data_IF_904078817588
#
_entry.id   IF_904078817588
#
_cell.length_a   1.000
_cell.length_b   1.000
_cell.length_c   1.000
_cell.angle_alpha   90.00
_cell.angle_beta   90.00
_cell.angle_gamma   90.00
#
_symmetry.space_group_name_H-M   'P 1'
#
loop_
_entity.id
_entity.type
_entity.pdbx_description
1 polymer ?
#
# COMPACT_ATOMS: atom_id res chain seq x y z
N UNK A 1 -14.51 22.18 20.52
CA UNK A 1 -14.12 21.39 21.61
C UNK A 1 -15.17 20.50 21.40
N UNK A 2 -16.56 20.02 20.53
CA UNK A 2 -17.32 19.27 20.02
C UNK A 2 -16.25 18.29 19.28
N UNK A 3 -15.52 18.34 18.45
CA UNK A 3 -14.83 17.28 17.88
C UNK A 3 -13.97 16.34 18.42
N UNK A 4 -13.16 16.96 19.61
CA UNK A 4 -12.18 16.08 19.78
C UNK A 4 -12.95 14.85 20.66
N UNK A 5 -13.94 15.04 21.48
CA UNK A 5 -15.37 14.02 22.49
C UNK A 5 -15.64 13.35 21.50
N UNK A 6 -16.07 14.36 19.79
CA UNK A 6 -16.90 13.10 19.40
C UNK A 6 -15.59 12.15 18.58
N UNK A 7 -14.28 12.58 18.54
CA UNK A 7 -13.08 11.35 17.79
C UNK A 7 -13.07 10.16 19.18
N UNK A 8 -12.55 10.95 20.24
CA UNK A 8 -12.44 10.00 21.38
C UNK A 8 -13.94 8.76 21.65
N UNK A 9 -15.06 9.22 21.88
CA UNK A 9 -16.28 8.47 21.52
C UNK A 9 -16.31 7.75 20.38
N UNK A 10 -16.23 8.29 19.29
CA UNK A 10 -16.22 7.24 17.83
C UNK A 10 -14.90 6.09 18.06
N UNK A 11 -13.62 6.42 18.51
CA UNK A 11 -12.73 5.28 18.79
C UNK A 11 -13.15 4.59 19.98
N UNK A 12 -13.72 5.03 21.11
CA UNK A 12 -14.19 4.27 22.31
C UNK A 12 -15.28 3.58 21.37
N UNK A 13 -16.51 4.29 21.42
CA UNK A 13 -17.69 3.02 20.56
C UNK A 13 -17.48 2.07 19.80
N UNK A 14 -16.38 2.77 18.40
CA UNK A 14 -15.98 1.51 17.41
C UNK A 14 -15.48 0.65 18.33
N UNK A 15 -14.08 0.57 19.03
CA UNK A 15 -13.59 -0.17 19.65
C UNK A 15 -14.14 -1.03 20.90
N UNK A 16 -14.66 -0.42 21.43
CA UNK A 16 -15.98 -1.49 23.20
C UNK A 16 -16.73 -2.07 22.70
N UNK A 17 -17.72 -1.68 21.56
CA UNK A 17 -18.97 -2.09 21.26
C UNK A 17 -18.50 -3.10 20.11
N UNK A 18 -17.33 -2.90 18.99
CA UNK A 18 -17.27 -4.22 18.23
C UNK A 18 -16.62 -5.70 18.79
N UNK A 19 -15.84 -4.69 19.70
CA UNK A 19 -14.68 -6.04 20.70
C UNK A 19 -15.66 -6.81 21.65
N UNK A 20 -17.23 -6.64 21.93
CA UNK A 20 -18.08 -7.26 22.94
C UNK A 20 -18.79 -8.44 22.81
N UNK A 21 -18.97 -8.45 21.21
CA UNK A 21 -20.16 -9.20 20.70
C UNK A 21 -19.95 -10.47 20.72
N UNK A 22 -18.94 -11.49 20.06
CA UNK A 22 -18.65 -12.76 20.17
C UNK A 22 -17.07 -13.26 20.80
N UNK A 23 -16.75 -12.96 21.89
CA UNK A 23 -15.64 -13.57 22.61
C UNK A 23 -15.91 -14.97 22.77
N UNK A 24 -15.92 -15.74 21.98
CA UNK A 24 -15.71 -17.22 22.21
C UNK A 24 -14.36 -17.88 21.73
N UNK A 25 -12.57 -17.24 21.50
CA UNK A 25 -11.87 -17.94 20.87
C UNK A 25 -10.49 -16.87 21.59
N UNK A 26 -9.82 -17.93 22.36
CA UNK A 26 -8.67 -17.19 22.66
C UNK A 26 -7.46 -17.06 21.83
N UNK A 27 -7.56 -17.16 20.50
CA UNK A 27 -7.19 -16.71 19.08
C UNK A 27 -7.28 -15.60 19.03
N UNK A 28 -8.65 -15.01 18.95
CA UNK A 28 -9.09 -13.66 18.67
C UNK A 28 -9.18 -12.89 19.86
N UNK A 29 -8.93 -12.62 20.78
CA UNK A 29 -8.15 -12.39 21.95
C UNK A 29 -6.79 -11.60 21.95
N UNK A 30 -6.06 -12.40 20.99
CA UNK A 30 -4.51 -12.39 21.13
C UNK A 30 -4.78 -10.98 19.81
N UNK A 31 -5.29 -11.22 18.61
CA UNK A 31 -5.23 -10.35 17.96
C UNK A 31 -5.62 -8.99 18.29
N UNK A 32 -6.80 -9.09 18.65
CA UNK A 32 -7.51 -7.79 19.08
C UNK A 32 -6.94 -7.17 20.53
N UNK A 33 -6.30 -7.88 21.18
CA UNK A 33 -4.95 -7.24 22.41
C UNK A 33 -3.66 -6.78 21.31
N UNK A 34 -3.24 -7.33 20.25
CA UNK A 34 -2.04 -7.07 19.98
C UNK A 34 -2.41 -5.32 19.33
N UNK A 35 -4.00 -5.73 18.33
CA UNK A 35 -4.54 -4.26 17.84
C UNK A 35 -4.97 -3.07 18.87
N UNK A 36 -5.29 -3.63 20.28
CA UNK A 36 -5.60 -2.70 21.42
C UNK A 36 -3.67 -1.74 22.08
N UNK A 37 -3.11 -2.78 21.91
CA UNK A 37 -1.83 -2.54 22.57
C UNK A 37 -1.24 -1.81 21.63
N UNK A 38 -1.69 -1.80 20.08
CA UNK A 38 -0.76 -0.88 19.10
C UNK A 38 -1.65 0.64 18.79
N UNK A 39 -3.11 0.70 19.69
CA UNK A 39 -3.94 1.46 19.98
C UNK A 39 -3.44 2.52 21.66
N UNK A 40 -2.97 1.31 22.13
CA UNK A 40 -2.59 1.43 23.68
C UNK A 40 -1.87 2.49 24.18
N UNK A 41 -0.91 3.96 22.56
CA UNK A 41 -0.45 4.57 22.78
C UNK A 41 -1.10 5.89 23.16
N UNK A 42 -2.77 5.85 23.07
CA UNK A 42 -3.58 6.97 23.09
C UNK A 42 -4.22 6.86 24.81
N UNK A 43 -3.51 6.15 25.74
CA UNK A 43 -4.32 6.05 27.14
C UNK A 43 -3.33 7.26 27.87
N UNK A 44 -2.17 7.76 27.43
CA UNK A 44 -1.81 8.42 28.02
C UNK A 44 -2.26 9.89 27.99
N UNK A 45 -2.96 10.70 29.24
CA UNK A 45 -4.29 11.76 29.40
C UNK A 45 -3.39 12.79 29.21
N UNK A 46 -2.05 13.26 29.27
CA UNK A 46 -1.23 14.08 28.70
C UNK A 46 -0.41 14.35 27.56
N UNK A 47 -1.07 13.48 26.68
CA UNK A 47 -0.62 13.96 24.81
C UNK A 47 -1.83 14.25 24.20
N UNK A 48 -3.08 14.38 24.79
CA UNK A 48 -4.58 14.34 24.21
C UNK A 48 -4.46 15.97 24.17
N UNK A 49 -4.32 16.51 24.97
CA UNK A 49 -4.37 17.73 25.14
C UNK A 49 -3.71 18.90 23.92
N UNK A 50 -2.96 18.37 23.05
CA UNK A 50 -1.78 19.01 21.86
C UNK A 50 -2.48 18.47 20.98
N UNK A 51 -3.71 17.88 20.63
CA UNK A 51 -4.32 17.59 19.50
C UNK A 51 -5.03 19.19 18.34
N UNK A 52 -4.18 20.04 17.98
CA UNK A 52 -4.30 21.07 17.20
C UNK A 52 -4.49 20.56 15.97
N UNK A 53 -4.34 20.63 14.75
CA UNK A 53 -3.62 20.15 13.54
C UNK A 53 -2.21 19.65 13.57
N UNK A 54 -1.72 20.46 13.89
CA UNK A 54 -0.31 19.78 14.56
C UNK A 54 0.18 18.41 15.04
N UNK A 55 -1.20 18.51 16.04
CA UNK A 55 -1.06 16.62 16.87
C UNK A 55 -1.22 15.75 15.84
N UNK A 56 -2.76 15.80 15.17
CA UNK A 56 -2.65 14.81 13.91
C UNK A 56 -1.63 14.69 12.90
N UNK A 57 -0.57 15.60 12.74
CA UNK A 57 0.54 15.49 11.68
C UNK A 57 1.72 14.87 12.52
N UNK A 58 1.53 15.59 13.79
CA UNK A 58 2.39 14.55 14.83
C UNK A 58 1.89 13.29 15.09
N UNK A 59 0.75 12.92 15.37
CA UNK A 59 0.01 11.43 15.35
C UNK A 59 0.51 10.67 14.04
N UNK A 60 0.47 11.18 13.14
CA UNK A 60 0.77 10.31 12.08
C UNK A 60 2.09 10.59 11.73
N UNK A 61 3.21 11.43 12.16
CA UNK A 61 4.56 11.78 12.15
C UNK A 61 5.38 10.36 12.86
N UNK A 62 4.50 10.80 14.37
CA UNK A 62 5.23 9.65 15.10
C UNK A 62 4.59 8.37 15.00
N UNK A 63 3.44 7.81 14.69
CA UNK A 63 2.51 6.68 14.26
C UNK A 63 3.42 5.83 13.05
N UNK A 64 3.83 7.13 12.45
CA UNK A 64 4.75 6.30 11.35
C UNK A 64 6.23 6.31 11.47
N UNK A 65 6.77 6.65 12.59
CA UNK A 65 8.04 6.72 13.00
C UNK A 65 8.21 5.23 14.10
N UNK A 66 7.05 4.70 14.20
CA UNK A 66 7.43 3.12 14.90
C UNK A 66 6.64 2.35 13.63
N UNK A 67 6.30 2.67 12.82
CA UNK A 67 5.84 1.44 11.51
C UNK A 67 7.99 1.46 10.71
N UNK A 68 8.00 0.60 10.02
CA UNK A 68 9.15 0.08 8.94
C UNK A 68 9.35 1.90 8.30
N UNK A 69 10.62 1.90 8.48
CA UNK A 69 11.12 3.18 7.40
C UNK A 69 10.08 3.38 5.57
N UNK A 70 9.48 2.67 5.59
CA UNK A 70 8.94 2.66 4.42
C UNK A 70 8.33 4.23 4.20
N UNK A 71 7.56 4.12 4.89
CA UNK A 71 6.37 5.41 5.36
C UNK A 71 6.93 6.83 5.44
N UNK A 72 7.72 6.73 5.22
CA UNK A 72 8.73 8.37 5.84
C UNK A 72 8.58 8.82 4.73
N UNK A 73 8.38 8.75 3.41
CA UNK A 73 8.54 9.49 2.47
C UNK A 73 7.18 10.67 2.08
N UNK A 74 6.58 11.06 3.38
CA UNK A 74 5.10 11.94 3.11
C UNK A 74 5.46 12.74 3.42
N UNK A 75 5.49 14.26 2.50
CA UNK A 75 5.59 15.11 3.40
C UNK A 75 4.98 15.48 3.71
N UNK A 76 4.97 16.53 5.09
CA UNK A 76 3.88 16.92 6.29
C UNK A 76 2.49 18.16 5.48
N UNK A 77 3.26 18.28 4.18
CA UNK A 77 2.03 19.49 3.25
C UNK A 77 0.97 18.50 3.17
N UNK A 78 1.21 17.41 2.83
CA UNK A 78 -0.51 16.68 2.19
C UNK A 78 -1.14 16.34 3.21
N UNK A 79 -0.93 16.27 4.50
CA UNK A 79 -1.61 16.12 5.83
C UNK A 79 -2.46 17.09 6.18
N UNK A 80 -1.78 18.28 5.51
CA UNK A 80 -2.61 19.96 6.08
C UNK A 80 -3.71 20.12 5.71
N UNK A 81 -4.87 19.26 5.04
CA UNK A 81 -5.77 19.25 4.91
C UNK A 81 -6.90 17.58 5.00
N UNK A 82 -6.48 16.66 5.97
CA UNK A 82 -6.69 16.01 6.38
C UNK A 82 -8.22 16.00 7.37
N UNK A 83 -9.40 15.55 6.63
CA UNK A 83 -10.78 16.08 7.58
C UNK A 83 -10.77 15.06 8.89
N UNK A 84 -11.77 15.39 9.79
CA UNK A 84 -12.01 14.33 10.55
C UNK A 84 -12.15 13.19 9.95
N UNK A 85 -13.07 13.42 8.74
CA UNK A 85 -13.66 12.02 8.39
C UNK A 85 -12.83 11.18 7.36
N UNK A 86 -11.57 12.10 6.97
CA UNK A 86 -11.13 11.10 6.19
C UNK A 86 -9.80 10.63 7.10
N UNK A 87 -9.44 11.15 8.44
CA UNK A 87 -8.79 10.38 9.21
C UNK A 87 -9.86 8.45 9.92
N UNK A 88 -10.73 8.98 9.98
CA UNK A 88 -11.67 7.90 9.84
C UNK A 88 -11.82 6.45 9.35
N UNK A 89 -12.09 7.39 7.97
CA UNK A 89 -11.60 6.85 6.78
C UNK A 89 -10.92 5.61 6.58
N UNK A 90 -9.35 6.71 6.87
CA UNK A 90 -8.20 6.04 6.88
C UNK A 90 -8.10 4.85 7.93
N UNK A 91 -8.21 5.28 9.02
CA UNK A 91 -8.15 3.98 10.21
C UNK A 91 -9.12 2.63 9.38
N UNK A 92 -10.34 3.05 8.94
CA UNK A 92 -11.11 1.93 8.44
C UNK A 92 -10.75 1.11 7.33
N UNK A 93 -10.15 2.01 6.39
CA UNK A 93 -9.03 1.15 5.27
C UNK A 93 -7.65 0.52 6.14
N UNK A 94 -7.33 0.84 6.60
CA UNK A 94 -6.20 0.21 7.11
C UNK A 94 -6.33 -0.69 8.48
N UNK A 95 -7.36 -0.97 9.12
CA UNK A 95 -7.87 -2.04 9.17
C UNK A 95 -8.43 -3.15 8.21
N UNK A 96 -8.41 -3.10 6.96
CA UNK A 96 -8.65 -3.96 5.91
C UNK A 96 -6.87 -4.49 5.48
N UNK A 97 -5.88 -4.25 5.81
CA UNK A 97 -4.48 -4.44 5.99
C UNK A 97 -4.31 -5.22 6.74
N UNK A 98 -4.97 -5.25 8.19
CA UNK A 98 -4.49 -6.37 9.28
C UNK A 98 -5.63 -7.52 8.87
N UNK A 99 -7.01 -7.07 8.28
CA UNK A 99 -7.79 -7.72 8.25
C UNK A 99 -6.98 -9.07 7.00
N UNK A 100 -6.26 -8.40 5.97
CA UNK A 100 -6.01 -9.07 4.85
C UNK A 100 -5.01 -9.91 5.30
N UNK A 101 -3.55 -9.23 6.19
CA UNK A 101 -2.72 -10.33 6.37
C UNK A 101 -3.16 -11.20 7.36
N UNK A 102 -4.70 -11.13 7.93
CA UNK A 102 -4.81 -12.21 9.08
C UNK A 102 -5.00 -13.37 8.33
N UNK A 103 -6.32 -12.82 7.76
CA UNK A 103 -6.78 -14.00 6.59
C UNK A 103 -5.60 -14.89 5.90
N UNK A 104 -4.57 -13.92 5.55
CA UNK A 104 -3.68 -14.77 4.70
C UNK A 104 -2.97 -15.68 5.70
N UNK A 105 -2.78 -15.31 6.87
CA UNK A 105 -2.26 -16.68 8.08
C UNK A 105 -2.92 -17.30 8.33
N UNK A 106 -4.75 -17.29 8.23
CA UNK A 106 -5.31 -18.35 8.69
C UNK A 106 -6.89 -18.04 8.01
N UNK A 107 -6.68 -18.56 6.63
CA UNK A 107 -7.98 -18.59 5.66
C UNK A 107 -9.18 -19.09 6.41
N UNK A 108 -8.96 -19.97 7.15
CA UNK A 108 -10.38 -20.60 7.88
C UNK A 108 -11.27 -20.07 9.02
N UNK A 109 -10.69 -18.58 9.29
CA UNK A 109 -11.39 -17.52 10.19
C UNK A 109 -11.60 -16.61 9.26
N UNK A 110 -11.27 -16.94 8.00
CA UNK A 110 -11.45 -15.42 7.09
C UNK A 110 -13.22 -14.87 6.98
N UNK A 111 -13.75 -15.85 6.59
CA UNK A 111 -15.22 -15.62 6.15
C UNK A 111 -16.05 -15.10 7.46
N UNK A 112 -15.86 -15.47 8.49
CA UNK A 112 -16.30 -15.14 10.04
C UNK A 112 -15.46 -13.54 10.15
N UNK A 113 -14.45 -13.27 10.22
CA UNK A 113 -14.07 -12.17 10.20
C UNK A 113 -14.62 -11.25 8.96
N UNK A 114 -14.34 -11.35 7.56
CA UNK A 114 -14.93 -10.81 6.57
C UNK A 114 -16.61 -10.07 7.29
N UNK A 115 -17.64 -11.11 7.22
CA UNK A 115 -19.03 -11.15 8.06
C UNK A 115 -19.08 -10.08 9.22
N UNK A 116 -17.87 -9.74 10.32
CA UNK A 116 -17.60 -8.66 10.70
C UNK A 116 -17.42 -8.29 10.38
N UNK A 117 -16.86 -7.50 9.28
CA UNK A 117 -16.13 -6.45 8.86
C UNK A 117 -17.46 -5.54 7.70
N UNK A 118 -18.19 -6.47 7.48
CA UNK A 118 -19.03 -6.47 6.64
C UNK A 118 -20.43 -5.66 7.10
N UNK A 119 -20.43 -5.77 8.39
CA UNK A 119 -21.34 -5.10 9.45
C UNK A 119 -21.44 -3.27 9.47
N UNK A 120 -19.43 -3.39 9.07
CA UNK A 120 -19.02 -1.86 8.88
C UNK A 120 -19.48 -1.36 7.71
N UNK A 121 -20.39 0.20 7.71
CA UNK A 121 -20.77 0.33 6.87
C UNK A 121 -19.65 0.85 5.69
N UNK A 122 -19.87 1.24 4.37
CA UNK A 122 -19.06 1.19 3.29
C UNK A 122 -18.42 2.70 3.56
N UNK A 123 -17.19 3.13 3.42
CA UNK A 123 -16.63 4.35 4.02
C UNK A 123 -16.98 5.00 2.32
N UNK A 124 -17.55 6.66 2.45
CA UNK A 124 -17.37 7.54 1.69
C UNK A 124 -16.40 7.67 0.98
N UNK A 125 -15.27 7.36 0.11
CA UNK A 125 -14.64 7.42 -0.18
C UNK A 125 -14.45 9.16 -1.41
N UNK A 126 -14.32 10.36 -0.86
CA UNK A 126 -14.63 11.62 -1.18
C UNK A 126 -13.12 12.27 -1.58
N UNK A 127 -12.36 12.21 -0.45
CA UNK A 127 -11.19 13.10 -1.06
C UNK A 127 -10.38 12.19 -1.84
N UNK A 128 -8.85 12.84 -2.43
CA UNK A 128 -7.86 12.32 -2.76
C UNK A 128 -7.05 11.15 -1.63
N UNK A 129 -6.90 12.11 -0.54
CA UNK A 129 -6.27 11.25 0.06
C UNK A 129 -6.75 10.07 0.60
N UNK A 130 -8.34 9.47 0.85
CA UNK A 130 -8.49 8.80 1.39
C UNK A 130 -8.64 7.62 0.04
N UNK A 131 -9.04 7.88 -1.01
CA UNK A 131 -8.36 7.03 -2.42
C UNK A 131 -6.97 6.61 -2.62
N UNK A 132 -6.27 7.69 -2.61
CA UNK A 132 -4.68 7.43 -2.58
C UNK A 132 -4.36 6.14 -1.55
N UNK A 133 -4.53 6.42 -0.03
CA UNK A 133 -4.88 5.16 1.30
C UNK A 133 -5.38 4.31 0.55
N UNK A 134 -6.44 4.30 0.28
CA UNK A 134 -7.46 2.56 -0.73
C UNK A 134 -6.58 2.02 -1.32
N UNK A 135 -5.98 3.34 -2.37
CA UNK A 135 -5.19 2.67 -3.45
C UNK A 135 -3.92 1.68 -2.66
N UNK A 136 -3.19 2.58 -1.71
CA UNK A 136 -2.04 2.06 -1.21
C UNK A 136 -2.24 0.27 -0.31
N UNK A 137 -3.40 0.31 0.35
CA UNK A 137 -3.77 -0.49 1.24
C UNK A 137 -3.81 -1.90 0.37
N UNK A 138 -4.38 -1.40 -0.79
CA UNK A 138 -4.72 -2.95 -1.75
C UNK A 138 -3.85 -3.50 -2.22
N UNK A 139 -2.56 -3.24 -2.23
CA UNK A 139 -1.07 -3.01 -2.73
C UNK A 139 -0.72 -4.76 -1.30
N UNK A 140 -1.05 -4.35 -0.26
CA UNK A 140 -1.45 -5.44 0.90
C UNK A 140 -2.25 -6.54 0.60
N UNK A 141 -3.10 -6.49 -0.14
CA UNK A 141 -4.37 -7.16 -0.54
C UNK A 141 -4.06 -8.63 -1.25
N UNK A 142 -3.01 -7.78 -2.16
CA UNK A 142 -2.04 -8.71 -3.39
C UNK A 142 -1.04 -9.42 -2.79
N UNK A 143 -0.34 -9.04 -1.94
CA UNK A 143 0.48 -10.00 -0.90
C UNK A 143 0.12 -11.31 0.13
N UNK A 144 -1.05 -10.55 0.69
CA UNK A 144 -1.83 -11.78 1.43
C UNK A 144 -2.49 -12.78 0.51
N UNK A 145 -2.75 -12.69 -1.21
CA UNK A 145 -3.71 -13.52 -2.07
C UNK A 145 -2.19 -14.24 -2.48
N UNK A 146 -1.16 -13.51 -2.86
CA UNK A 146 0.09 -14.57 -3.32
C UNK A 146 0.63 -15.23 -2.27
N UNK A 147 0.23 -14.84 -0.84
CA UNK A 147 0.70 -16.24 0.12
C UNK A 147 -0.34 -17.29 0.23
N UNK A 148 -1.74 -16.72 0.04
CA UNK A 148 -2.90 -17.65 0.60
C UNK A 148 -4.09 -17.65 -0.83
N UNK A 149 -3.70 -18.63 -2.19
CA UNK A 149 -4.09 -18.18 -3.25
C UNK A 149 -5.96 -18.60 -3.03
N UNK A 150 -6.04 -19.34 -2.15
CA UNK A 150 -7.36 -20.23 -1.87
C UNK A 150 -8.39 -18.53 -1.08
N UNK A 151 -7.45 -17.35 -0.40
CA UNK A 151 -8.54 -16.56 0.22
C UNK A 151 -8.74 -15.07 -1.14
N UNK A 152 -8.32 -15.55 -2.43
CA UNK A 152 -8.36 -14.38 -3.55
C UNK A 152 -9.70 -13.95 -3.59
N UNK A 153 -10.59 -14.74 -4.05
CA UNK A 153 -11.75 -14.40 -4.07
C UNK A 153 -12.30 -13.66 -3.34
N UNK A 154 -12.09 -14.10 -1.67
CA UNK A 154 -13.01 -13.84 -0.54
C UNK A 154 -11.76 -12.36 -0.33
N UNK A 155 -11.10 -12.02 -0.38
CA UNK A 155 -10.27 -11.04 -0.09
C UNK A 155 -10.56 -9.47 -1.14
N UNK A 156 -10.48 -10.13 -2.30
CA UNK A 156 -11.40 -9.30 -3.74
C UNK A 156 -12.67 -8.72 -3.28
N UNK A 157 -13.08 -9.41 -3.03
CA UNK A 157 -14.69 -8.99 -2.94
C UNK A 157 -14.77 -7.87 -1.67
N UNK A 158 -14.06 -8.91 -0.55
CA UNK A 158 -14.49 -7.48 1.02
C UNK A 158 -13.77 -6.38 0.36
N UNK A 159 -12.87 -6.40 -0.33
CA UNK A 159 -12.05 -5.10 -0.63
C UNK A 159 -13.11 -4.06 -1.56
N UNK A 160 -13.57 -4.72 -2.81
CA UNK A 160 -14.39 -4.08 -3.52
C UNK A 160 -15.21 -4.07 -2.76
N UNK A 161 -16.25 -4.40 -1.81
CA UNK A 161 -17.68 -4.18 -1.11
C UNK A 161 -17.47 -2.43 0.19
N UNK A 162 -16.11 -2.04 0.22
CA UNK A 162 -15.35 -1.12 1.18
C UNK A 162 -16.10 0.30 0.39
N UNK A 163 -16.19 0.47 -1.24
CA UNK A 163 -15.95 1.09 -1.58
C UNK A 163 -16.78 1.45 -2.30
N UNK A 164 -17.70 0.23 -2.62
CA UNK A 164 -19.40 0.70 -3.66
C UNK A 164 -18.64 0.91 -4.90
N UNK A 165 -17.65 1.12 -5.78
CA UNK A 165 -17.21 1.77 -7.21
C UNK A 165 -15.96 1.96 -7.22
N UNK A 166 -15.76 1.56 -8.39
CA UNK A 166 -14.22 1.20 -8.54
C UNK A 166 -13.99 2.72 -9.09
N UNK A 167 -12.49 2.87 -8.42
CA UNK A 167 -11.68 4.35 -8.51
C UNK A 167 -11.05 4.39 -10.06
N UNK A 168 -12.01 5.19 -11.02
CA UNK A 168 -12.11 5.50 -12.47
C UNK A 168 -10.53 6.39 -12.66
N UNK A 169 -10.95 7.49 -12.16
CA UNK A 169 -10.05 9.08 -12.38
C UNK A 169 -8.68 8.89 -10.48
N UNK A 170 -7.41 8.71 -11.45
CA UNK A 170 -6.52 9.15 -10.88
C UNK A 170 -5.92 10.51 -11.00
N UNK A 171 -6.40 11.19 -9.99
CA UNK A 171 -5.98 12.72 -10.74
C UNK A 171 -5.09 13.60 -9.63
N UNK A 172 -4.39 13.35 -8.54
CA UNK A 172 -3.21 13.40 -7.76
C UNK A 172 -2.16 12.67 -7.88
N UNK A 173 -0.86 13.91 -7.46
CA UNK A 173 0.34 12.71 -7.42
C UNK A 173 0.24 12.05 -6.52
N UNK A 174 -0.51 11.84 -5.11
CA UNK A 174 -0.46 11.52 -3.90
C UNK A 174 -1.33 10.16 -4.45
N UNK A 175 -2.59 10.13 -5.00
CA UNK A 175 -2.72 8.83 -5.70
C UNK A 175 -2.28 7.88 -6.59
N UNK A 176 -1.60 8.77 -7.72
CA UNK A 176 -0.20 8.05 -8.91
C UNK A 176 0.77 7.11 -8.09
N UNK A 177 1.06 7.89 -6.71
CA UNK A 177 2.65 7.46 -6.02
C UNK A 177 1.82 6.04 -5.30
N UNK A 178 0.91 5.88 -4.92
CA UNK A 178 -0.02 4.74 -4.31
C UNK A 178 -0.61 4.09 -4.97
N UNK A 179 -0.82 4.35 -6.52
CA UNK A 179 -0.94 3.58 -7.62
C UNK A 179 0.49 2.30 -8.13
N UNK A 180 1.84 3.28 -7.96
CA UNK A 180 2.97 2.39 -8.49
C UNK A 180 3.33 2.08 -7.39
N UNK A 181 3.00 2.21 -6.35
CA UNK A 181 3.12 1.20 -5.17
C UNK A 181 2.51 -0.03 -5.56
N UNK A 182 1.01 -0.22 -5.49
CA UNK A 182 0.34 -1.05 -6.20
C UNK A 182 0.59 -2.31 -6.96
N UNK A 183 1.25 -1.50 -7.99
CA UNK A 183 2.08 -2.00 -9.34
C UNK A 183 2.97 -2.63 -8.96
N UNK A 184 4.30 -2.23 -8.14
CA UNK A 184 4.63 -2.62 -7.81
C UNK A 184 4.85 -4.50 -6.72
N UNK A 185 3.82 -4.45 -5.83
CA UNK A 185 3.10 -5.09 -5.29
C UNK A 185 2.51 -6.31 -6.08
N UNK A 186 1.79 -6.13 -7.08
CA UNK A 186 1.55 -6.48 -7.64
C UNK A 186 2.58 -6.93 -8.81
N UNK A 187 3.42 -6.58 -9.22
CA UNK A 187 4.63 -7.67 -9.94
C UNK A 187 5.21 -8.11 -8.49
N UNK A 188 5.53 -8.23 -7.47
CA UNK A 188 6.20 -8.98 -6.44
C UNK A 188 5.35 -10.45 -6.05
N UNK A 189 3.67 -9.99 -5.94
CA UNK A 189 2.57 -11.36 -5.57
C UNK A 189 2.40 -11.79 -7.56
N UNK A 190 2.66 -11.36 -8.42
CA UNK A 190 2.81 -12.55 -9.91
C UNK A 190 4.09 -13.24 -9.89
N UNK A 191 5.51 -12.62 -9.29
CA UNK A 191 6.45 -13.28 -9.30
C UNK A 191 6.46 -14.22 -8.32
N UNK A 192 5.83 -14.30 -6.95
CA UNK A 192 5.37 -15.70 -6.38
C UNK A 192 4.49 -16.44 -6.88
N UNK A 193 3.42 -16.13 -7.44
CA UNK A 193 2.00 -16.93 -7.38
C UNK A 193 2.34 -16.44 -9.44
N UNK A 194 2.81 -17.11 -10.27
CA UNK A 194 2.18 -16.00 -11.86
C UNK A 194 1.36 -16.64 -12.05
N UNK A 195 0.65 -17.93 -12.22
CA UNK A 195 -0.54 -18.21 -12.23
C UNK A 195 -1.65 -17.11 -11.59
N UNK A 196 -1.59 -16.91 -10.86
CA UNK A 196 -2.69 -15.23 -10.26
C UNK A 196 -2.76 -14.37 -10.56
N UNK A 197 -1.64 -14.15 -12.11
CA UNK A 197 -1.84 -12.62 -13.06
C UNK A 197 -2.83 -11.96 -12.95
N UNK A 198 -3.51 -12.82 -14.15
CA UNK A 198 -4.92 -12.60 -14.53
C UNK A 198 -5.98 -11.93 -13.58
N UNK A 199 -6.02 -12.74 -12.34
CA UNK A 199 -6.43 -12.30 -11.05
C UNK A 199 -5.97 -10.73 -10.67
N UNK A 200 -4.51 -10.92 -10.17
CA UNK A 200 -3.91 -9.22 -9.71
C UNK A 200 -4.15 -8.12 -10.98
N UNK A 201 -4.45 -8.69 -12.09
CA UNK A 201 -4.78 -7.35 -13.46
C UNK A 201 -6.23 -6.98 -13.10
N UNK A 202 -6.92 -8.15 -12.99
CA UNK A 202 -8.37 -7.48 -12.98
C UNK A 202 -8.57 -7.05 -11.78
N UNK A 203 -7.98 -7.27 -10.69
CA UNK A 203 -7.83 -6.61 -9.27
C UNK A 203 -7.67 -4.82 -9.29
N UNK A 204 -6.08 -5.19 -10.20
CA UNK A 204 -5.77 -3.60 -10.25
C UNK A 204 -6.30 -3.06 -10.93
N UNK A 205 -7.16 -2.78 -11.92
CA UNK A 205 -7.73 -2.37 -13.17
C UNK A 205 -8.74 -1.79 -12.46
N UNK A 206 -9.08 -2.04 -11.21
CA UNK A 206 -10.30 -1.50 -10.06
C UNK A 206 -9.83 0.37 -9.49
N UNK A 207 -8.60 0.41 -9.70
CA UNK A 207 -7.92 1.26 -9.42
C UNK A 207 -7.25 2.07 -10.71
N UNK A 208 -7.92 2.23 -11.79
CA UNK A 208 -7.83 2.93 -12.88
C UNK A 208 -6.06 3.05 -13.32
N UNK A 209 -6.13 4.03 -14.38
CA UNK A 209 -4.43 3.81 -15.40
C UNK A 209 -3.75 5.40 -14.32
N UNK A 210 -2.33 5.20 -14.52
CA UNK A 210 -1.53 6.36 -14.25
C UNK A 210 -1.54 7.36 -14.68
N UNK A 211 -1.94 8.86 -14.98
CA UNK A 211 -1.71 9.32 -15.80
C UNK A 211 -0.22 10.09 -15.81
N UNK A 212 0.55 10.71 -17.28
CA UNK A 212 1.54 10.76 -17.31
C UNK A 212 2.01 12.39 -16.64
N UNK A 213 2.07 12.36 -15.75
CA UNK A 213 2.37 13.37 -14.76
C UNK A 213 3.37 13.63 -14.29
N UNK A 214 4.07 14.53 -14.91
CA UNK A 214 5.56 15.19 -14.18
C UNK A 214 5.66 15.33 -12.81
N UNK A 215 5.41 14.34 -12.04
CA UNK A 215 5.97 15.40 -10.76
C UNK A 215 6.96 14.54 -10.21
N UNK A 216 7.75 15.37 -9.14
CA UNK A 216 9.16 14.53 -8.88
C UNK A 216 8.59 13.43 -7.89
N UNK A 217 7.51 13.05 -6.87
CA UNK A 217 6.86 12.19 -5.93
C UNK A 217 6.88 10.89 -7.10
N UNK A 218 6.40 11.06 -7.95
CA UNK A 218 5.52 10.28 -9.03
C UNK A 218 6.43 9.38 -9.25
N UNK A 219 8.07 10.09 -10.04
CA UNK A 219 8.98 10.08 -10.91
C UNK A 219 9.69 8.97 -9.27
N UNK A 220 9.49 9.19 -7.98
CA UNK A 220 10.43 8.45 -7.03
C UNK A 220 9.69 7.40 -7.16
N UNK A 221 8.61 7.32 -6.86
CA UNK A 221 7.87 6.20 -6.81
C UNK A 221 7.62 4.83 -8.04
N UNK A 222 7.99 5.88 -8.93
CA UNK A 222 8.16 4.96 -10.57
C UNK A 222 9.31 4.10 -10.49
N UNK A 223 10.59 4.55 -10.40
CA UNK A 223 12.04 4.48 -9.77
C UNK A 223 11.91 3.38 -8.69
N UNK A 224 11.25 3.34 -8.15
CA UNK A 224 10.73 2.53 -7.03
C UNK A 224 10.34 1.02 -7.22
N UNK A 225 9.61 1.35 -8.56
CA UNK A 225 8.26 0.11 -8.99
C UNK A 225 9.71 -0.18 -10.03
N UNK A 226 10.25 0.31 -10.53
CA UNK A 226 11.65 -0.54 -11.57
C UNK A 226 12.69 -1.66 -10.68
N UNK A 227 13.11 -0.91 -9.75
CA UNK A 227 13.76 -1.62 -8.44
C UNK A 227 13.28 -2.63 -8.51
N UNK A 228 11.70 -2.87 -7.66
CA UNK A 228 10.81 -3.99 -7.56
C UNK A 228 10.56 -4.93 -8.64
N UNK A 229 10.73 -4.69 -10.38
CA UNK A 229 10.80 -5.31 -11.71
C UNK A 229 12.00 -5.91 -11.45
N UNK A 230 13.16 -5.19 -10.96
CA UNK A 230 14.47 -6.27 -11.18
C UNK A 230 14.70 -6.94 -10.32
N UNK A 231 14.20 -7.09 -8.96
CA UNK A 231 14.21 -7.64 -7.66
C UNK A 231 13.31 -9.28 -8.48
N UNK A 232 12.13 -8.66 -8.96
CA UNK A 232 11.44 -10.06 -9.34
C UNK A 232 11.94 -10.64 -11.00
N UNK A 233 12.61 -9.99 -12.17
CA UNK A 233 13.25 -10.50 -12.53
C UNK A 233 14.17 -11.72 -12.16
N UNK A 234 15.24 -11.05 -10.90
CA UNK A 234 15.94 -12.00 -10.30
C UNK A 234 15.95 -13.84 -9.49
N UNK A 235 14.42 -13.28 -9.31
CA UNK A 235 13.68 -14.48 -8.61
C UNK A 235 12.93 -15.39 -10.00
N UNK A 236 12.21 -14.42 -11.23
CA UNK A 236 11.77 -15.06 -11.88
C UNK A 236 11.86 -15.03 -13.21
N UNK A 237 13.22 -15.28 -13.37
CA UNK A 237 14.09 -14.64 -14.88
C UNK A 237 13.06 -14.94 -16.33
N UNK A 238 12.76 -16.05 -16.05
CA UNK A 238 11.39 -16.54 -17.47
C UNK A 238 9.98 -15.87 -17.46
N UNK A 239 10.10 -14.72 -16.05
CA UNK A 239 8.84 -13.98 -16.38
C UNK A 239 9.08 -12.48 -16.91
N UNK A 240 10.31 -12.04 -17.12
CA UNK A 240 11.04 -10.95 -17.47
C UNK A 240 9.80 -10.20 -18.55
N UNK A 241 9.83 -10.96 -19.56
CA UNK A 241 9.09 -9.85 -20.96
C UNK A 241 7.52 -9.76 -20.54
N UNK A 242 6.63 -10.70 -19.91
CA UNK A 242 5.62 -10.39 -18.71
C UNK A 242 5.09 -9.32 -17.84
N UNK A 243 6.63 -9.40 -16.97
CA UNK A 243 6.50 -8.09 -16.05
C UNK A 243 6.89 -6.82 -16.79
N UNK A 244 7.69 -7.10 -17.24
CA UNK A 244 8.46 -5.38 -18.40
C UNK A 244 6.98 -4.98 -18.78
N UNK A 245 6.21 -5.44 -19.77
CA UNK A 245 5.18 -5.71 -20.47
C UNK A 245 4.02 -5.13 -19.23
N UNK A 246 4.06 -5.79 -18.36
CA UNK A 246 3.17 -4.88 -17.07
C UNK A 246 3.25 -3.55 -16.49
N UNK A 247 4.55 -3.70 -16.44
CA UNK A 247 5.54 -2.50 -15.65
C UNK A 247 4.40 -1.32 -17.00
N UNK A 248 5.22 -1.41 -18.06
CA UNK A 248 4.94 -0.43 -18.88
C UNK A 248 3.62 -0.26 -19.31
N UNK A 249 2.51 -1.04 -19.48
CA UNK A 249 0.82 -1.05 -19.14
C UNK A 249 0.41 0.08 -17.91
N UNK A 250 0.72 -0.64 -16.76
CA UNK A 250 0.73 0.03 -16.02
C UNK A 250 0.87 1.35 -15.22
N UNK A 251 2.25 1.07 -15.21
CA UNK A 251 3.07 2.17 -14.42
C UNK A 251 3.86 3.45 -15.74
N UNK A 252 3.20 3.16 -17.28
CA UNK A 252 3.78 4.01 -18.09
C UNK A 252 4.34 3.83 -18.90
N UNK A 253 5.07 4.60 -19.61
CA UNK A 253 6.48 4.64 -20.18
C UNK A 253 7.60 5.76 -19.46
N UNK A 254 9.03 5.77 -19.50
CA UNK A 254 9.99 6.56 -18.88
C UNK A 254 9.72 7.99 -19.13
N UNK A 255 9.91 8.78 -18.06
CA UNK A 255 10.04 9.95 -18.15
C UNK A 255 11.10 10.57 -18.01
N UNK A 256 11.75 11.46 -18.80
CA UNK A 256 12.94 12.34 -18.64
C UNK A 256 12.57 12.95 -17.27
N UNK A 257 13.75 13.29 -16.26
CA UNK A 257 14.03 14.08 -15.14
C UNK A 257 15.50 13.99 -14.58
N UNK A 258 15.31 15.40 -14.19
CA UNK A 258 16.97 15.61 -13.35
C UNK A 258 16.07 16.33 -11.78
N UNK A 259 16.33 16.25 -11.30
CA UNK A 259 15.71 16.55 -10.26
C UNK A 259 16.68 16.08 -8.80
N UNK A 260 16.89 16.84 -7.75
CA UNK A 260 17.88 16.00 -6.61
C UNK A 260 17.00 14.96 -6.13
N UNK A 261 15.63 14.81 -6.02
CA UNK A 261 14.89 14.24 -5.53
C UNK A 261 14.95 12.24 -6.90
N UNK A 262 15.40 12.75 -7.60
CA UNK A 262 15.80 12.00 -8.74
C UNK A 262 16.99 11.24 -8.39
N UNK A 263 18.07 11.98 -8.13
CA UNK A 263 19.21 11.01 -7.63
C UNK A 263 19.43 9.92 -6.60
N UNK A 264 18.36 10.66 -5.28
CA UNK A 264 18.07 9.65 -4.67
C UNK A 264 17.58 8.27 -5.16
N UNK A 265 16.40 8.51 -6.07
CA UNK A 265 15.68 7.38 -6.18
C UNK A 265 16.17 6.72 -7.43
N UNK A 266 17.91 7.38 -7.91
CA UNK A 266 18.67 6.68 -8.68
C UNK A 266 19.51 5.48 -7.70
N UNK A 267 19.93 6.04 -6.93
CA UNK A 267 21.02 5.29 -6.22
C UNK A 267 19.60 3.98 -5.21
N UNK A 268 18.67 4.09 -5.19
CA UNK A 268 17.78 2.93 -5.01
C UNK A 268 17.53 1.97 -6.28
N UNK A 269 17.41 2.45 -7.25
CA UNK A 269 17.33 1.85 -8.21
C UNK A 269 18.74 0.82 -8.51
N UNK A 270 19.59 1.75 -8.31
CA UNK A 270 21.19 0.80 -7.90
C UNK A 270 21.04 -0.01 -7.49
N UNK A 271 21.17 0.10 -5.91
CA UNK A 271 21.15 -0.79 -4.37
C UNK A 271 20.13 -2.04 -5.33
N UNK A 272 19.20 -1.69 -5.51
CA UNK A 272 18.34 -3.14 -6.06
C UNK A 272 19.04 -3.71 -7.26
N UNK A 273 19.65 -3.26 -8.19
CA UNK A 273 20.45 -4.22 -9.52
C UNK A 273 21.47 -4.64 -8.38
N UNK A 274 22.44 -4.05 -8.15
CA UNK A 274 23.32 -4.85 -7.57
C UNK A 274 23.06 -5.65 -6.42
N UNK A 275 21.83 -5.64 -6.16
CA UNK A 275 21.58 -6.92 -5.09
C UNK A 275 20.44 -7.69 -5.59
N UNK A 276 20.14 -7.78 -6.95
CA UNK A 276 19.68 -8.33 -8.13
C UNK A 276 20.56 -9.45 -9.14
N UNK A 277 21.51 -8.35 -9.34
CA UNK A 277 22.82 -8.92 -10.11
C UNK A 277 24.03 -9.70 -9.17
N UNK A 278 24.07 -9.87 -8.02
CA UNK A 278 24.22 -10.28 -6.86
C UNK A 278 23.74 -11.60 -6.87
N UNK A 279 22.67 -12.01 -7.22
CA UNK A 279 22.14 -13.01 -6.75
C UNK A 279 22.09 -13.50 -8.12
N UNK A 280 22.21 -13.12 -9.40
CA UNK A 280 21.65 -13.87 -10.80
C UNK A 280 22.71 -12.94 -11.63
N UNK A 281 23.78 -13.20 -11.60
CA UNK A 281 24.83 -11.93 -12.41
C UNK A 281 24.61 -12.56 -14.18
N UNK A 282 24.05 -13.60 -14.55
CA UNK A 282 24.09 -13.98 -15.57
C UNK A 282 22.62 -13.02 -16.72
N UNK A 283 21.92 -12.48 -15.25
CA UNK A 283 20.67 -11.66 -15.93
C UNK A 283 21.14 -10.39 -15.94
N UNK A 284 22.48 -10.03 -16.01
CA UNK A 284 23.47 -8.60 -15.95
C UNK A 284 22.65 -7.88 -17.04
N UNK A 285 22.88 -8.47 -18.42
CA UNK A 285 22.56 -7.79 -19.71
C UNK A 285 20.84 -7.68 -19.84
N UNK A 286 20.14 -8.49 -18.99
CA UNK A 286 18.58 -8.41 -18.98
C UNK A 286 18.07 -7.19 -18.22
N UNK A 287 19.18 -7.02 -16.98
CA UNK A 287 18.95 -6.00 -15.69
C UNK A 287 19.30 -4.46 -16.36
N UNK A 288 19.98 -4.52 -16.81
CA UNK A 288 20.89 -2.77 -17.58
C UNK A 288 19.58 -2.79 -18.67
N UNK A 289 20.02 -3.50 -19.46
CA UNK A 289 18.24 -3.88 -20.51
C UNK A 289 17.31 -2.63 -20.29
N UNK A 290 16.45 -3.58 -19.05
CA UNK A 290 15.11 -2.98 -18.40
C UNK A 290 15.73 -1.86 -17.34
N UNK A 291 16.61 -1.04 -17.12
CA UNK A 291 17.16 0.30 -16.49
C UNK A 291 17.04 0.95 -17.49
N UNK A 292 17.88 0.89 -18.44
CA UNK A 292 17.84 1.82 -19.54
C UNK A 292 16.64 2.23 -20.52
N UNK A 293 16.08 0.98 -20.45
CA UNK A 293 14.41 1.47 -20.93
C UNK A 293 13.62 1.85 -20.49
N UNK A 294 13.18 1.84 -19.45
CA UNK A 294 12.46 2.12 -18.18
C UNK A 294 12.94 3.52 -17.27
N UNK A 295 14.14 3.86 -17.49
CA UNK A 295 14.75 4.75 -16.35
C UNK A 295 15.52 5.76 -17.26
N UNK A 296 15.95 6.97 -17.30
CA UNK A 296 16.72 7.92 -17.37
C UNK A 296 18.14 7.51 -17.31
N UNK A 297 18.45 6.08 -16.41
CA UNK A 297 20.27 5.76 -16.01
C UNK A 297 20.46 5.03 -17.53
N UNK A 298 21.90 5.39 -17.49
CA UNK A 298 22.31 4.61 -18.78
C UNK A 298 23.69 4.00 -18.01
N UNK A 299 23.27 2.75 -18.26
CA UNK A 299 24.22 1.87 -17.52
C UNK A 299 24.61 0.78 -18.91
N UNK A 300 26.15 0.86 -18.59
CA UNK A 300 26.61 0.07 -20.04
C UNK A 300 26.98 -1.30 -19.23
N UNK A 301 26.42 -2.47 -19.98
CA UNK A 301 26.39 -3.71 -19.89
C UNK A 301 28.19 -4.53 -19.86
N UNK A 302 29.01 -3.85 -19.57
CA UNK A 302 30.63 -4.43 -20.02
C UNK A 302 31.38 -3.54 -19.21
N UNK A 303 30.66 -2.43 -18.38
CA UNK A 303 31.78 -1.72 -16.96
C UNK A 303 31.82 -2.46 -16.07
#
# INVERSE_FOLDING_TARGET
MSDRQDIQDFINQYIVSNSKQWITGEKMNIILNDFASKIKFFKDENSVEKMNFNGVNNFIREYNSHLDSDLTFYDPLYFSNLTLNDAKTIIQIRSTETLSETIARQPEIGMDLIAYFEQTKPVNITSSYTRGCYIFYASKVMDGIARQPEAGSMLISYYQNIISSPITVIQTPFEQVCRLMLVAETMRATARQPELMKTFQRFLLYFGKINQLDHPMVNVARNYAVGVLLECIARQPELTNMLKEFFIIYAGNKIVFKTIEYQYSEAAIMAAFYESAGRQPELLPTMVNAINELTNLTLNPLA
#
